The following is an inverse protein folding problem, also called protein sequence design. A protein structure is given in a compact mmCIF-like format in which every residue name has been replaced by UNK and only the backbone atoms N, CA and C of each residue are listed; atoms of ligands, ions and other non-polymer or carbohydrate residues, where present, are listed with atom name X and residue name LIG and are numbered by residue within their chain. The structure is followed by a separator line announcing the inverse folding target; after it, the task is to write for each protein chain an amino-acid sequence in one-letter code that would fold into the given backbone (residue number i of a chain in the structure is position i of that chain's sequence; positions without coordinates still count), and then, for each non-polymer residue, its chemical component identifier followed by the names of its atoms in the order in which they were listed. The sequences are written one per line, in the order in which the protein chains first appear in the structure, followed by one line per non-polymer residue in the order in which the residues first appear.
data_IF_213987861699
#
_entry.id   IF_213987861699
#
_cell.length_a   1.000
_cell.length_b   1.000
_cell.length_c   1.000
_cell.angle_alpha   90.00
_cell.angle_beta   90.00
_cell.angle_gamma   90.00
#
_symmetry.space_group_name_H-M   'P 1'
#
loop_
_entity.id
_entity.type
_entity.pdbx_description
1 polymer ?
#
# COMPACT_ATOMS: atom_id res chain seq x y z
N UNK A 1 4.65 -2.95 -16.79
CA UNK A 1 5.55 -1.74 -16.74
C UNK A 1 5.83 -1.23 -15.31
N UNK A 2 7.62 -1.39 -15.12
CA UNK A 2 8.08 -0.66 -14.32
C UNK A 2 7.87 0.65 -14.16
N UNK A 3 7.95 1.58 -13.63
CA UNK A 3 8.71 2.96 -13.76
C UNK A 3 9.49 2.94 -12.53
N UNK A 4 10.72 3.71 -13.25
CA UNK A 4 11.65 4.69 -12.23
C UNK A 4 12.34 6.02 -12.55
N UNK A 5 12.64 6.80 -11.30
CA UNK A 5 12.84 7.81 -12.13
C UNK A 5 14.75 7.80 -11.61
N UNK A 6 14.93 8.40 -13.37
CA UNK A 6 16.62 8.53 -13.60
C UNK A 6 17.25 9.38 -12.48
N UNK A 7 18.29 9.42 -12.14
CA UNK A 7 18.85 9.90 -10.89
C UNK A 7 19.90 11.12 -11.19
N UNK A 8 20.01 10.86 -12.35
CA UNK A 8 21.13 12.04 -13.34
C UNK A 8 20.11 13.34 -13.91
N UNK A 9 18.84 13.19 -14.47
CA UNK A 9 18.19 14.22 -14.85
C UNK A 9 16.29 14.41 -14.54
N UNK A 10 16.30 13.29 -13.32
CA UNK A 10 15.28 13.09 -12.83
C UNK A 10 13.95 12.66 -13.74
N UNK A 11 14.38 12.22 -15.18
CA UNK A 11 13.18 12.01 -15.84
C UNK A 11 12.55 10.22 -15.73
N UNK A 12 11.68 10.34 -15.87
CA UNK A 12 11.06 8.95 -15.51
C UNK A 12 10.69 8.13 -16.84
N UNK A 13 11.49 6.96 -16.48
CA UNK A 13 11.66 5.32 -17.19
C UNK A 13 10.78 4.64 -16.81
N UNK A 14 10.14 4.19 -18.40
CA UNK A 14 9.35 2.74 -18.55
C UNK A 14 10.06 1.70 -19.03
N UNK A 15 10.30 0.32 -17.98
CA UNK A 15 10.93 -0.41 -18.18
C UNK A 15 10.02 -1.55 -18.36
N UNK A 16 9.89 -2.39 -18.95
CA UNK A 16 8.71 -3.63 -19.56
C UNK A 16 9.15 -4.62 -18.63
N UNK A 17 8.61 -5.22 -17.74
CA UNK A 17 8.68 -6.85 -17.06
C UNK A 17 7.98 -7.42 -17.28
N UNK A 18 8.30 -8.91 -17.82
CA UNK A 18 7.61 -9.82 -17.67
C UNK A 18 7.56 -10.62 -16.37
N UNK A 19 6.11 -10.89 -16.57
CA UNK A 19 5.39 -11.44 -15.79
C UNK A 19 5.41 -13.12 -15.77
N UNK A 20 5.91 -13.82 -17.05
CA UNK A 20 6.09 -14.92 -17.33
C UNK A 20 7.16 -15.32 -18.18
N UNK A 21 8.08 -16.33 -17.97
CA UNK A 21 9.02 -16.39 -18.81
C UNK A 21 9.09 -18.27 -18.76
N UNK A 22 9.37 -18.64 -20.10
CA UNK A 22 9.90 -20.09 -20.23
C UNK A 22 7.94 -20.81 -19.59
N UNK A 23 7.13 -20.25 -19.63
CA UNK A 23 5.58 -20.44 -19.20
C UNK A 23 5.79 -20.92 -17.63
N UNK A 24 6.73 -20.20 -16.76
CA UNK A 24 6.86 -20.08 -15.54
C UNK A 24 6.41 -18.94 -14.81
N UNK A 25 5.72 -18.63 -13.92
CA UNK A 25 5.23 -17.24 -13.76
C UNK A 25 6.60 -16.84 -12.31
N UNK A 26 6.84 -15.30 -13.03
CA UNK A 26 8.78 -14.95 -12.31
C UNK A 26 7.55 -14.43 -10.90
N UNK A 27 6.75 -14.51 -10.40
CA UNK A 27 6.20 -13.87 -9.31
C UNK A 27 5.84 -14.82 -8.34
N UNK A 28 5.65 -14.68 -6.93
CA UNK A 28 5.29 -15.74 -5.85
C UNK A 28 3.87 -15.24 -5.02
N UNK A 29 3.56 -15.76 -5.08
CA UNK A 29 2.13 -15.83 -4.07
C UNK A 29 2.08 -16.15 -2.82
N UNK A 30 1.54 -16.03 -1.97
CA UNK A 30 1.13 -16.20 -0.57
C UNK A 30 0.93 -17.39 -0.32
N UNK A 31 1.37 -18.68 0.25
CA UNK A 31 0.69 -20.02 0.48
C UNK A 31 -0.84 -20.44 1.04
N UNK A 32 -1.14 -19.01 1.78
CA UNK A 32 -2.14 -19.30 2.00
C UNK A 32 -3.43 -18.69 0.96
N UNK A 33 -4.15 -19.02 0.00
CA UNK A 33 -4.73 -19.18 -0.75
C UNK A 33 -5.82 -17.79 -0.22
N UNK A 34 -6.48 -17.57 0.76
CA UNK A 34 -7.02 -16.23 1.56
C UNK A 34 -6.28 -15.05 1.57
N UNK A 35 -4.87 -15.17 0.80
CA UNK A 35 -4.14 -14.04 1.11
C UNK A 35 -3.65 -13.86 -0.22
N UNK A 36 -4.37 -12.61 -0.56
CA UNK A 36 -4.27 -12.01 -2.45
C UNK A 36 -2.78 -11.23 -2.13
N UNK A 37 -1.94 -11.52 -2.27
CA UNK A 37 -0.74 -10.97 -2.54
C UNK A 37 0.21 -11.46 -3.37
N UNK A 38 0.94 -10.73 -4.69
CA UNK A 38 2.16 -11.36 -5.15
C UNK A 38 2.77 -10.63 -5.03
N UNK A 39 4.02 -10.97 -5.52
CA UNK A 39 5.69 -10.18 -5.06
C UNK A 39 6.37 -10.80 -6.32
N UNK A 40 7.02 -9.61 -6.98
CA UNK A 40 8.07 -9.74 -8.14
C UNK A 40 9.23 -9.37 -7.39
N UNK A 41 10.50 -10.30 -7.71
CA UNK A 41 11.73 -10.06 -7.44
C UNK A 41 12.00 -9.06 -8.59
N UNK A 42 12.73 -7.88 -8.13
CA UNK A 42 13.71 -7.08 -9.10
C UNK A 42 14.85 -7.21 -9.18
N UNK A 43 15.74 -7.28 -10.54
CA UNK A 43 17.01 -7.17 -10.36
C UNK A 43 17.65 -6.10 -9.85
N UNK A 44 18.20 -6.10 -8.30
CA UNK A 44 18.65 -4.90 -7.97
C UNK A 44 20.16 -4.25 -9.15
N UNK A 45 20.85 -5.03 -9.52
CA UNK A 45 22.33 -4.67 -10.26
C UNK A 45 21.58 -3.89 -11.36
N UNK A 46 20.79 -4.43 -12.38
CA UNK A 46 19.64 -3.42 -13.50
C UNK A 46 19.79 -2.12 -12.79
N UNK A 47 18.57 -1.91 -11.69
CA UNK A 47 18.44 -0.55 -10.94
C UNK A 47 19.81 0.02 -10.80
N UNK A 48 20.71 -0.74 -9.93
CA UNK A 48 21.81 0.16 -9.68
C UNK A 48 22.84 0.66 -11.33
N UNK A 49 22.90 -0.06 -12.19
CA UNK A 49 23.43 0.02 -13.54
C UNK A 49 22.76 0.87 -14.03
N UNK A 50 21.64 1.08 -14.20
CA UNK A 50 21.12 2.41 -14.92
C UNK A 50 20.68 3.57 -14.15
N UNK A 51 21.38 3.58 -12.93
CA UNK A 51 20.97 4.85 -12.12
C UNK A 51 19.61 5.36 -11.74
N UNK A 52 18.55 4.21 -11.53
CA UNK A 52 17.90 4.08 -11.47
C UNK A 52 17.32 4.58 -9.77
N UNK A 53 16.52 5.76 -9.31
CA UNK A 53 15.86 5.54 -8.25
C UNK A 53 14.79 4.70 -7.91
N UNK A 54 14.84 4.15 -6.73
CA UNK A 54 14.08 3.25 -6.12
C UNK A 54 13.61 3.17 -4.88
N UNK A 55 12.74 4.43 -4.53
CA UNK A 55 12.12 4.69 -2.95
C UNK A 55 11.74 2.91 -2.88
N UNK A 56 11.65 2.26 -1.48
CA UNK A 56 11.01 1.55 -1.22
C UNK A 56 10.93 1.18 0.17
N UNK A 57 10.41 0.49 0.62
CA UNK A 57 9.88 0.21 2.02
C UNK A 57 10.79 -1.00 2.78
N UNK A 58 11.42 -0.50 3.95
CA UNK A 58 12.72 -1.73 4.32
C UNK A 58 11.76 -2.68 5.10
N UNK A 59 11.29 -3.57 4.97
CA UNK A 59 10.46 -4.55 5.78
C UNK A 59 10.76 -4.29 7.12
N UNK A 60 12.42 -4.66 7.78
CA UNK A 60 12.59 -4.77 8.88
C UNK A 60 12.67 -3.18 9.54
N UNK A 61 13.28 -2.42 9.01
CA UNK A 61 12.27 -1.01 9.38
C UNK A 61 11.06 -0.16 9.56
N UNK A 62 10.49 -0.57 8.31
CA UNK A 62 9.33 -0.05 8.02
C UNK A 62 7.85 -0.49 8.17
N UNK A 63 8.12 -2.39 8.45
CA UNK A 63 7.11 -2.91 8.75
C UNK A 63 6.72 -3.59 10.08
N UNK A 64 5.59 -3.77 11.00
CA UNK A 64 6.02 -3.87 12.26
C UNK A 64 4.41 -4.82 12.04
N UNK A 65 4.78 -5.82 13.19
CA UNK A 65 3.48 -6.77 13.47
C UNK A 65 2.39 -5.68 14.17
N UNK A 66 1.21 -5.93 14.44
CA UNK A 66 -0.08 -5.58 14.76
C UNK A 66 -0.03 -5.10 16.04
N UNK A 67 0.61 -6.00 17.26
CA UNK A 67 1.00 -5.35 18.34
C UNK A 67 2.38 -4.89 19.07
N UNK A 68 3.04 -4.54 17.64
CA UNK A 68 4.41 -3.58 18.13
C UNK A 68 3.42 -1.82 17.31
N UNK A 69 2.56 -2.31 16.44
CA UNK A 69 2.09 -0.77 15.67
C UNK A 69 0.80 -0.23 17.01
N UNK A 70 0.09 -1.28 18.07
CA UNK A 70 -0.10 -0.79 19.16
C UNK A 70 0.99 -0.50 19.96
N UNK A 71 1.77 -0.68 20.36
CA UNK A 71 2.59 -0.55 21.48
C UNK A 71 3.06 1.01 20.96
N UNK A 72 2.81 1.45 20.19
CA UNK A 72 3.29 2.38 19.34
C UNK A 72 2.79 3.83 19.16
N UNK A 73 1.32 3.95 19.81
CA UNK A 73 -0.09 4.36 19.61
C UNK A 73 -0.82 3.94 18.34
N UNK A 74 -0.24 3.37 17.69
CA UNK A 74 -1.18 3.27 16.18
C UNK A 74 -2.27 1.61 16.46
N UNK A 75 -3.31 2.36 16.32
CA UNK A 75 -4.96 1.85 16.24
C UNK A 75 -5.89 2.15 15.51
N UNK A 76 -7.10 2.10 15.86
CA UNK A 76 -8.38 2.26 15.19
C UNK A 76 -8.86 3.76 15.45
N UNK A 77 -8.34 4.16 14.31
CA UNK A 77 -8.82 6.00 14.21
C UNK A 77 -7.69 6.51 13.55
N UNK A 78 -6.72 5.47 14.25
CA UNK A 78 -4.56 6.56 13.46
C UNK A 78 -4.77 6.89 12.11
N UNK A 79 -4.78 7.83 11.58
CA UNK A 79 -4.86 8.38 9.90
C UNK A 79 -3.74 7.66 9.40
N UNK A 80 -4.11 7.52 7.62
CA UNK A 80 -3.04 6.58 7.31
C UNK A 80 -3.05 7.06 5.72
N UNK A 81 -1.94 7.31 5.03
CA UNK A 81 -2.07 7.25 3.59
C UNK A 81 -2.37 6.30 2.79
N UNK A 82 -2.53 6.35 1.65
CA UNK A 82 -2.98 5.43 0.76
C UNK A 82 -2.28 6.37 -0.25
N UNK A 83 -1.01 5.73 -1.58
CA UNK A 83 -0.44 6.00 -2.01
C UNK A 83 -0.62 5.16 -3.61
N UNK A 84 -2.06 5.23 -4.80
CA UNK A 84 -1.93 4.84 -5.98
C UNK A 84 -2.43 5.00 -7.11
N UNK A 85 -3.16 4.31 -7.76
CA UNK A 85 -2.99 4.83 -8.86
C UNK A 85 -5.17 4.53 -9.47
N UNK A 86 -5.84 5.07 -9.44
CA UNK A 86 -7.23 5.03 -8.85
C UNK A 86 -7.26 4.90 -10.25
N UNK A 87 -8.32 4.26 -10.98
CA UNK A 87 -9.17 3.80 -12.52
C UNK A 87 -7.95 4.47 -13.57
N UNK A 88 -6.91 3.95 -12.84
CA UNK A 88 -5.83 4.75 -14.04
C UNK A 88 -5.23 5.78 -14.43
N UNK A 89 -5.84 6.61 -13.36
CA UNK A 89 -5.21 7.94 -12.78
C UNK A 89 -3.94 8.43 -12.89
N UNK A 90 -3.11 8.75 -13.48
CA UNK A 90 -1.69 9.51 -13.75
C UNK A 90 -1.59 10.72 -13.92
N UNK A 91 -0.90 11.16 -13.33
CA UNK A 91 -0.66 12.74 -13.92
C UNK A 91 0.14 12.61 -15.10
N UNK A 92 -0.49 13.15 -15.88
CA UNK A 92 0.13 13.08 -17.48
C UNK A 92 1.55 13.13 -17.57
N UNK A 93 2.44 14.30 -16.55
CA UNK A 93 3.42 14.82 -16.89
C UNK A 93 4.16 14.02 -15.72
N UNK A 94 3.87 13.82 -14.52
CA UNK A 94 4.92 13.58 -13.50
C UNK A 94 4.54 12.11 -12.69
N UNK A 95 3.04 11.42 -13.27
CA UNK A 95 2.89 10.20 -13.34
C UNK A 95 3.36 9.43 -11.71
N UNK A 96 2.89 10.73 -10.74
CA UNK A 96 3.16 10.30 -9.44
C UNK A 96 1.60 9.42 -8.57
N UNK A 97 1.63 8.54 -8.39
CA UNK A 97 0.35 8.13 -7.48
C UNK A 97 -0.34 9.29 -6.70
N UNK A 98 -1.38 9.06 -6.58
CA UNK A 98 -2.53 9.96 -6.00
C UNK A 98 -2.07 9.34 -4.48
N UNK A 99 -2.38 10.59 -3.53
CA UNK A 99 -2.31 10.19 -2.05
C UNK A 99 -3.36 10.16 -2.03
N UNK A 100 -4.06 9.71 -1.04
CA UNK A 100 -5.41 9.69 -0.45
C UNK A 100 -5.35 9.61 1.24
N UNK A 101 -5.93 10.32 2.00
CA UNK A 101 -6.32 10.32 3.46
C UNK A 101 -7.55 9.47 3.47
N UNK A 102 -6.85 8.83 4.84
CA UNK A 102 -8.00 7.57 5.57
C UNK A 102 -7.57 7.72 7.12
N UNK A 103 -7.76 6.29 7.74
CA UNK A 103 -7.66 6.10 8.88
C UNK A 103 -8.19 4.20 9.05
N UNK A 104 -7.07 4.01 9.88
CA UNK A 104 -7.79 2.42 10.60
C UNK A 104 -8.44 2.10 11.37
N UNK A 105 -9.90 1.51 10.08
CA UNK A 105 -11.58 1.08 10.66
C UNK A 105 -11.53 0.02 11.82
N UNK A 106 -10.92 -0.57 11.84
CA UNK A 106 -10.80 -1.86 12.49
C UNK A 106 -9.47 -2.44 12.12
N UNK A 107 -8.62 -3.22 13.40
CA UNK A 107 -7.43 -3.75 13.04
C UNK A 107 -7.50 -4.84 14.50
N UNK A 108 -8.64 -5.16 14.97
CA UNK A 108 -7.95 -6.14 16.23
C UNK A 108 -7.95 -7.41 15.81
N UNK A 109 -6.66 -8.04 16.60
CA UNK A 109 -6.06 -9.19 17.09
C UNK A 109 -7.20 -10.47 16.69
N UNK A 110 -8.46 -10.73 16.28
CA UNK A 110 -9.66 -11.91 16.18
C UNK A 110 -9.66 -11.26 14.79
N UNK A 111 -9.68 -10.27 14.54
CA UNK A 111 -9.90 -10.20 13.06
C UNK A 111 -9.35 -10.29 12.44
N UNK A 112 -7.66 -9.78 12.43
CA UNK A 112 -6.38 -10.35 11.98
C UNK A 112 -6.09 -11.82 11.84
N UNK A 113 -6.65 -12.60 12.80
CA UNK A 113 -6.37 -13.80 13.21
C UNK A 113 -6.92 -14.86 12.29
N UNK A 114 -8.13 -14.22 11.81
CA UNK A 114 -9.48 -14.81 10.95
C UNK A 114 -9.52 -14.18 9.53
N UNK A 115 -9.38 -13.45 9.96
CA UNK A 115 -9.09 -12.22 8.21
C UNK A 115 -8.02 -12.40 7.29
N UNK A 116 -6.94 -12.15 8.15
CA UNK A 116 -5.55 -11.91 7.54
C UNK A 116 -5.47 -10.02 7.31
N UNK A 117 -6.29 -9.77 7.28
CA UNK A 117 -7.07 -8.10 7.11
C UNK A 117 -6.96 -7.28 8.15
N UNK A 118 -6.57 -5.86 7.70
CA UNK A 118 -6.94 -4.85 8.26
C UNK A 118 -8.15 -3.76 8.16
N UNK A 119 -8.73 -3.47 8.54
CA UNK A 119 -10.07 -2.45 7.55
C UNK A 119 -9.52 -1.24 7.57
N UNK A 120 -9.29 -0.23 6.66
CA UNK A 120 -9.23 1.45 6.24
C UNK A 120 -10.47 1.89 6.22
N UNK A 121 -11.25 2.74 6.28
CA UNK A 121 -11.89 3.96 5.64
C UNK A 121 -11.20 4.99 5.15
N UNK A 122 -11.15 4.34 3.59
CA UNK A 122 -10.55 5.82 3.15
C UNK A 122 -11.16 5.53 1.30
N UNK A 123 -11.29 6.45 1.18
CA UNK A 123 -11.81 6.58 -0.37
C UNK A 123 -11.21 5.84 -1.28
N UNK A 124 -11.89 4.78 -1.45
CA UNK A 124 -11.10 3.65 -2.53
C UNK A 124 -11.88 3.60 -4.16
N UNK A 125 -11.18 3.18 -4.98
CA UNK A 125 -11.09 3.07 -6.18
C UNK A 125 -10.66 1.72 -6.90
N UNK A 126 -11.32 1.07 -8.05
CA UNK A 126 -10.82 0.43 -9.42
C UNK A 126 -9.21 0.73 -9.53
N UNK A 127 -7.91 0.02 -9.74
CA UNK A 127 -6.63 0.69 -9.97
C UNK A 127 -5.95 0.55 -8.62
N UNK A 128 -6.09 0.90 -6.76
CA UNK A 128 -5.98 1.12 -6.25
C UNK A 128 -5.25 -0.78 -5.61
N UNK A 129 -5.63 -1.43 -6.23
CA UNK A 129 -5.05 -2.95 -5.89
C UNK A 129 -3.40 -2.92 -5.50
N UNK A 130 -2.98 -3.31 -4.60
CA UNK A 130 -1.27 -3.26 -4.95
C UNK A 130 -0.76 -1.56 -4.15
N UNK A 131 -1.53 -0.62 -4.16
CA UNK A 131 -1.54 0.60 -3.03
C UNK A 131 -1.03 0.26 -1.73
N UNK A 132 0.47 0.76 -1.43
CA UNK A 132 0.69 0.59 -0.09
C UNK A 132 -0.33 1.61 0.93
N UNK A 133 -0.69 0.91 2.16
CA UNK A 133 -1.17 1.80 2.99
C UNK A 133 0.07 2.09 4.06
N UNK A 134 -0.37 3.37 4.34
CA UNK A 134 1.52 3.81 5.95
C UNK A 134 0.73 4.93 6.70
N UNK A 135 1.11 4.85 7.60
CA UNK A 135 0.75 5.37 8.74
C UNK A 135 0.87 6.99 8.21
N UNK A 136 0.03 7.70 9.22
CA UNK A 136 0.51 9.80 9.06
C UNK A 136 1.22 9.58 10.49
N UNK A 137 2.49 10.23 10.79
CA UNK A 137 2.83 10.68 11.89
C UNK A 137 1.85 11.34 12.59
N UNK A 138 1.51 11.22 13.88
CA UNK A 138 1.05 12.36 14.82
C UNK A 138 1.81 13.21 15.83
N UNK A 139 1.81 14.16 16.23
CA UNK A 139 2.69 14.77 17.23
C UNK A 139 1.73 15.20 18.01
N UNK A 140 0.65 15.33 17.95
CA UNK A 140 -0.11 16.14 18.92
C UNK A 140 -1.33 14.58 19.40
N UNK A 141 -1.01 14.27 20.67
CA UNK A 141 -1.77 13.40 21.71
C UNK A 141 -2.58 13.78 22.86
N UNK A 142 -3.31 13.06 22.67
CA UNK A 142 -4.50 13.67 24.06
C UNK A 142 -3.74 13.16 24.50
N UNK A 143 -3.74 13.86 26.30
CA UNK A 143 -2.98 13.27 27.49
C UNK A 143 -3.37 11.53 27.64
N UNK A 144 -1.96 11.17 28.33
CA UNK A 144 -1.80 9.90 28.43
C UNK A 144 -1.57 8.69 27.44
N UNK A 145 -1.83 9.36 26.07
CA UNK A 145 -1.51 8.70 24.47
C UNK A 145 -0.25 8.38 24.18
N UNK A 146 0.19 7.90 23.52
CA UNK A 146 1.58 7.88 22.70
C UNK A 146 1.41 8.82 21.82
N UNK A 147 2.83 9.15 21.26
CA UNK A 147 2.57 10.24 19.94
C UNK A 147 3.35 9.21 18.95
N UNK A 148 3.54 9.34 17.85
CA UNK A 148 3.62 8.24 16.64
C UNK A 148 4.29 9.27 15.73
N UNK A 149 5.80 9.28 15.75
CA UNK A 149 6.53 10.30 15.21
C UNK A 149 6.90 9.92 13.94
N UNK A 150 6.56 8.35 13.54
CA UNK A 150 7.34 7.70 12.10
C UNK A 150 6.31 7.24 11.34
N UNK A 151 6.18 7.42 10.22
CA UNK A 151 5.51 6.83 9.04
C UNK A 151 6.20 5.37 9.30
N UNK A 152 4.51 4.38 9.18
CA UNK A 152 5.57 2.70 8.71
C UNK A 152 4.46 1.71 7.69
N UNK A 153 4.94 0.86 7.62
CA UNK A 153 4.22 0.57 6.05
C UNK A 153 3.06 -0.81 7.49
N UNK A 154 1.70 -0.02 6.85
CA UNK A 154 0.50 -1.14 7.71
C UNK A 154 0.20 -1.89 7.18
N UNK A 155 0.14 -2.08 5.64
CA UNK A 155 -0.35 -3.16 4.29
C UNK A 155 0.11 -3.08 3.02
N UNK A 156 -0.50 -3.32 2.22
CA UNK A 156 -1.43 -2.76 0.95
C UNK A 156 -2.60 -3.30 0.42
N UNK A 157 -3.21 -2.89 -0.19
CA UNK A 157 -4.64 -2.71 -0.52
C UNK A 157 -4.68 -3.80 -1.37
N UNK A 158 -5.74 -5.07 -1.54
CA UNK A 158 -5.86 -5.97 -1.99
C UNK A 158 -7.28 -5.87 -2.29
N UNK A 159 -8.84 -5.61 -1.35
CA UNK A 159 -9.87 -5.41 -1.52
C UNK A 159 -10.28 -4.23 -1.11
N UNK A 160 -11.82 -4.25 -1.86
CA UNK A 160 -12.93 -3.11 -1.06
C UNK A 160 -14.22 -3.66 -0.78
N UNK A 161 -14.79 -3.30 0.20
CA UNK A 161 -15.99 -3.50 0.46
C UNK A 161 -16.91 -2.48 -0.65
N UNK A 162 -18.07 -2.89 -1.49
CA UNK A 162 -18.73 -2.08 -2.18
C UNK A 162 -19.83 -1.45 -1.54
N UNK A 163 -20.08 -0.44 -1.70
CA UNK A 163 -21.21 -0.21 -1.03
C UNK A 163 -22.15 -0.05 -2.59
N UNK A 164 -23.13 -0.59 -1.67
CA UNK A 164 -24.70 -0.87 -3.29
C UNK A 164 -25.79 -0.49 -2.38
N UNK A 165 -25.90 0.77 -3.21
CA UNK A 165 -27.55 1.48 -2.99
C UNK A 165 -28.98 0.49 -3.67
N UNK A 166 -29.98 -0.01 -3.53
CA UNK A 166 -30.85 -0.31 -4.49
C UNK A 166 -31.89 1.33 -4.57
N UNK A 167 -31.81 1.85 -5.61
CA UNK A 167 -32.68 2.67 -5.74
C UNK A 167 -33.94 2.50 -6.15
N UNK A 168 -35.21 2.31 -5.59
CA UNK A 168 -36.67 2.13 -5.28
C UNK A 168 -37.52 3.27 -5.85
N UNK A 169 -37.47 2.87 -7.24
CA UNK A 169 -38.52 3.69 -7.71
C UNK A 169 -40.05 3.57 -6.83
N UNK A 170 -39.90 4.63 -6.46
CA UNK A 170 -41.69 4.75 -5.81
C UNK A 170 -42.18 5.29 -6.64
N UNK A 171 -43.32 4.81 -7.29
CA UNK A 171 -44.33 4.97 -8.39
C UNK A 171 -45.42 4.93 -7.70
#
# INVERSE_FOLDING_TARGET
ILRFTDRTDGSLKEVPASLIENEKPLYKTHPDSNVDIAVLQLNAGFITENNFDFPAFDIDEHAMSSSDLRSKGVDEGSLVYMLGYPMGLVNVSSKLPICRLGCVARMSEAQIHETKNILVDIQNFPGNSGSPIITRPEFISIEDTPVFGASTLLGIVHAYIPYREQLVNQQ
#
